data_IF_713878007563
#
_entry.id   IF_713878007563
#
_cell.length_a   1.000
_cell.length_b   1.000
_cell.length_c   1.000
_cell.angle_alpha   90.00
_cell.angle_beta   90.00
_cell.angle_gamma   90.00
#
_symmetry.space_group_name_H-M   'P 1'
#
loop_
_entity.id
_entity.type
_entity.pdbx_description
1 polymer ?
#
# COMPACT_ATOMS: atom_id res chain seq x y z
N UNK A 1 0.90 11.28 -5.78
CA UNK A 1 -0.83 11.56 -5.52
C UNK A 1 -0.51 12.16 -3.83
N UNK A 2 -1.05 13.11 -3.17
CA UNK A 2 -1.20 13.63 -1.79
C UNK A 2 -2.61 13.87 -1.41
N UNK A 3 -3.04 13.65 -0.37
CA UNK A 3 -4.43 14.60 -0.17
C UNK A 3 -3.63 14.44 1.70
N UNK A 4 -5.01 15.57 2.07
CA UNK A 4 -4.27 16.04 3.59
C UNK A 4 -6.34 15.77 4.33
N UNK A 5 -6.64 15.29 5.63
CA UNK A 5 -7.44 14.96 6.06
C UNK A 5 -7.56 16.36 6.95
N UNK A 6 -8.91 16.59 7.32
CA UNK A 6 -9.44 17.27 8.99
C UNK A 6 -8.70 17.58 10.00
N UNK A 7 -8.15 16.58 10.13
CA UNK A 7 -6.90 16.70 11.39
C UNK A 7 -5.64 16.60 11.06
N UNK A 8 -5.54 17.29 9.26
CA UNK A 8 -4.15 17.52 9.44
C UNK A 8 -3.11 16.31 8.91
N UNK A 9 -4.06 14.78 8.82
CA UNK A 9 -3.26 14.41 8.47
C UNK A 9 -2.80 13.96 6.40
N UNK A 10 -1.28 13.70 6.63
CA UNK A 10 -1.05 13.94 4.99
C UNK A 10 -0.62 12.36 4.92
N UNK A 11 -1.03 11.96 3.56
CA UNK A 11 -1.46 10.27 3.17
C UNK A 11 -0.73 10.83 1.75
N UNK A 12 0.14 10.14 1.04
CA UNK A 12 1.09 9.59 -0.31
C UNK A 12 0.58 8.23 -0.65
N UNK A 13 0.71 8.60 -1.85
CA UNK A 13 0.31 7.63 -2.76
C UNK A 13 1.24 7.36 -4.32
N UNK A 14 2.15 6.73 -4.94
CA UNK A 14 2.86 7.03 -5.70
C UNK A 14 2.22 6.80 -7.10
N UNK A 15 1.99 7.86 -7.87
CA UNK A 15 0.56 7.61 -9.28
C UNK A 15 1.28 6.04 -10.29
N UNK A 16 2.71 5.94 -9.73
CA UNK A 16 3.02 4.54 -11.08
C UNK A 16 2.68 3.45 -10.50
N UNK A 17 3.23 3.15 -9.04
CA UNK A 17 3.40 1.98 -8.42
C UNK A 17 2.29 1.67 -7.33
N UNK A 18 1.58 2.59 -6.95
CA UNK A 18 0.62 2.21 -6.01
C UNK A 18 1.35 2.48 -4.86
N UNK A 19 2.55 2.60 -4.51
CA UNK A 19 3.36 2.61 -3.10
C UNK A 19 2.47 3.76 -2.11
N UNK A 20 2.55 3.50 -1.13
CA UNK A 20 1.58 4.15 -0.29
C UNK A 20 1.98 4.79 1.21
N UNK A 21 2.00 5.46 1.58
CA UNK A 21 2.14 5.89 3.21
C UNK A 21 1.60 6.87 3.48
N UNK A 22 2.41 7.84 5.19
CA UNK A 22 2.40 8.72 5.31
C UNK A 22 3.21 9.83 5.69
N UNK A 23 2.97 11.04 5.74
CA UNK A 23 4.54 11.47 6.25
C UNK A 23 4.71 11.60 8.03
N UNK A 24 5.70 12.01 8.20
CA UNK A 24 5.95 11.38 10.00
C UNK A 24 5.13 12.22 10.92
N UNK A 25 4.72 13.17 10.15
CA UNK A 25 3.69 14.38 11.01
C UNK A 25 2.26 14.00 10.93
N UNK A 26 2.17 13.43 9.51
CA UNK A 26 0.75 12.85 9.28
C UNK A 26 0.34 11.38 10.27
N UNK A 27 1.39 10.44 10.12
CA UNK A 27 1.33 9.66 11.10
C UNK A 27 1.26 9.73 12.45
N UNK A 28 1.84 10.71 13.30
CA UNK A 28 1.85 11.01 14.41
C UNK A 28 0.08 11.56 14.69
N UNK A 29 0.32 12.51 14.00
CA UNK A 29 -1.66 12.81 14.35
C UNK A 29 -2.36 11.64 14.06
N UNK A 30 -1.90 11.34 13.11
CA UNK A 30 -3.34 9.44 13.06
C UNK A 30 -3.35 8.88 13.83
N UNK A 31 -1.84 9.03 14.76
CA UNK A 31 -2.33 8.12 16.13
C UNK A 31 -2.37 8.68 17.36
N UNK A 32 -2.50 10.24 17.04
CA UNK A 32 -2.41 10.80 18.34
C UNK A 32 -1.21 10.73 19.25
N UNK A 33 -0.06 11.12 18.52
CA UNK A 33 1.59 11.73 19.24
C UNK A 33 1.89 12.07 18.94
N UNK A 34 3.27 12.92 19.08
CA UNK A 34 4.05 13.80 18.62
C UNK A 34 5.57 13.48 17.25
N UNK A 35 5.35 14.02 16.60
CA UNK A 35 6.39 13.70 15.14
C UNK A 35 7.82 13.47 15.82
N UNK A 36 8.21 14.02 16.77
CA UNK A 36 9.26 13.57 17.88
C UNK A 36 9.37 12.17 18.52
N UNK A 37 8.20 11.37 18.56
CA UNK A 37 7.92 9.93 19.11
C UNK A 37 7.88 9.19 18.08
N UNK A 38 7.01 9.56 17.06
CA UNK A 38 7.80 8.31 15.54
C UNK A 38 9.35 8.52 14.76
N UNK A 39 9.51 9.83 15.01
CA UNK A 39 10.90 9.73 14.45
C UNK A 39 12.15 8.66 15.26
N UNK A 40 11.63 9.01 16.73
CA UNK A 40 12.20 7.90 17.74
C UNK A 40 12.37 6.76 17.53
N UNK A 41 10.88 6.18 17.73
CA UNK A 41 10.71 4.97 16.75
C UNK A 41 11.07 4.07 15.81
N UNK A 42 11.09 4.94 14.35
CA UNK A 42 11.88 5.05 13.46
C UNK A 42 12.97 4.26 13.30
N UNK A 43 13.85 5.45 14.35
CA UNK A 43 15.24 5.45 14.72
C UNK A 43 15.46 3.92 15.31
N UNK A 44 14.48 3.53 16.42
CA UNK A 44 14.88 2.48 17.22
C UNK A 44 14.64 1.23 16.28
N UNK A 45 13.40 1.09 15.45
CA UNK A 45 12.97 0.10 14.81
C UNK A 45 14.26 -0.37 13.67
N UNK A 46 15.28 0.86 13.31
CA UNK A 46 15.70 0.97 11.83
C UNK A 46 17.40 0.65 12.25
N UNK A 47 17.96 0.60 14.01
CA UNK A 47 19.01 0.19 13.96
C UNK A 47 18.89 -0.54 15.28
N UNK A 48 17.75 -1.73 15.35
CA UNK A 48 17.51 -2.75 15.93
C UNK A 48 18.13 -3.72 15.28
N UNK A 49 18.92 -5.26 15.53
CA UNK A 49 19.34 -6.25 14.91
C UNK A 49 18.22 -7.03 14.73
N UNK A 50 17.77 -7.46 12.78
CA UNK A 50 17.08 -7.96 12.52
C UNK A 50 16.78 -9.56 13.47
N UNK A 51 17.73 -10.70 14.16
CA UNK A 51 17.77 -11.46 14.58
C UNK A 51 17.63 -11.55 16.01
N UNK A 52 18.30 -10.39 17.05
CA UNK A 52 17.91 -10.29 18.18
C UNK A 52 17.89 -8.78 18.58
N UNK A 53 16.32 -8.83 18.63
CA UNK A 53 16.06 -7.91 19.03
C UNK A 53 14.81 -7.72 20.07
N UNK A 54 14.37 -6.80 20.87
CA UNK A 54 13.93 -6.69 22.35
C UNK A 54 12.31 -5.67 21.34
N UNK A 55 11.98 -5.74 20.14
CA UNK A 55 10.86 -4.88 19.98
C UNK A 55 9.65 -5.73 20.04
N UNK A 56 8.70 -4.82 20.18
CA UNK A 56 6.73 -5.25 19.78
C UNK A 56 7.04 -6.23 18.67
N UNK A 57 6.08 -7.43 18.98
CA UNK A 57 5.21 -8.30 17.93
C UNK A 57 5.40 -8.00 16.47
N UNK A 58 4.27 -6.56 16.11
CA UNK A 58 4.70 -5.99 15.25
C UNK A 58 5.38 -5.16 14.73
N UNK A 59 6.46 -5.16 15.34
CA UNK A 59 7.83 -3.98 14.86
C UNK A 59 8.82 -5.06 14.19
N UNK A 60 8.57 -6.20 15.00
CA UNK A 60 9.83 -7.03 14.58
C UNK A 60 10.27 -7.41 13.50
N UNK A 61 8.84 -7.66 12.66
CA UNK A 61 9.58 -7.50 11.00
C UNK A 61 10.23 -6.22 10.09
N UNK A 62 10.46 -5.22 10.96
CA UNK A 62 10.52 -4.27 10.49
C UNK A 62 12.60 -3.63 10.85
N UNK A 63 12.84 -4.57 11.65
CA UNK A 63 14.07 -4.65 12.52
C UNK A 63 15.36 -4.37 11.49
N UNK A 64 15.99 -3.36 11.17
CA UNK A 64 17.16 -3.09 10.24
C UNK A 64 16.87 -2.69 8.68
N UNK A 65 15.07 -2.39 8.64
CA UNK A 65 14.81 -2.41 7.37
C UNK A 65 14.71 -0.88 7.02
N UNK A 66 14.67 -0.85 5.72
CA UNK A 66 14.25 0.93 5.44
C UNK A 66 12.96 0.84 5.25
N UNK A 67 12.46 2.04 6.24
CA UNK A 67 10.96 2.37 7.05
C UNK A 67 10.15 3.56 6.34
N UNK A 68 11.32 4.24 5.36
CA UNK A 68 10.91 5.30 4.39
C UNK A 68 11.41 5.20 3.15
N UNK A 69 10.43 5.96 1.99
CA UNK A 69 10.69 5.79 0.72
C UNK A 69 12.11 6.81 0.18
N UNK A 70 12.34 5.87 -0.74
CA UNK A 70 14.38 7.01 -0.85
C UNK A 70 13.63 7.85 -2.12
N UNK A 71 12.78 7.58 -2.99
CA UNK A 71 12.70 8.22 -3.81
C UNK A 71 11.71 9.02 -4.30
N UNK A 72 10.93 9.24 -3.11
CA UNK A 72 9.61 10.02 -2.65
C UNK A 72 10.55 11.63 -1.93
N UNK A 73 10.89 12.33 -2.91
CA UNK A 73 11.09 14.05 -2.89
C UNK A 73 9.67 14.78 -3.14
N UNK A 74 8.90 14.68 -1.90
CA UNK A 74 7.62 15.73 -2.22
C UNK A 74 8.71 17.13 -2.41
N UNK A 75 7.48 18.11 -2.53
CA UNK A 75 8.74 19.80 -2.80
C UNK A 75 8.79 20.41 -1.67
N UNK A 76 8.37 19.70 -0.79
CA UNK A 76 9.37 19.86 0.45
C UNK A 76 10.03 19.52 1.27
N UNK A 77 10.68 17.98 0.68
CA UNK A 77 11.63 17.25 1.50
C UNK A 77 11.08 16.44 2.13
N UNK A 78 9.68 15.97 2.20
CA UNK A 78 9.03 15.09 3.55
C UNK A 78 9.75 13.76 3.80
N UNK A 79 9.73 12.99 4.84
CA UNK A 79 9.73 11.77 4.67
C UNK A 79 8.46 11.27 5.04
N UNK A 80 8.84 10.52 4.04
CA UNK A 80 7.00 9.45 4.12
C UNK A 80 7.33 7.92 4.24
N UNK A 81 7.04 7.94 5.47
CA UNK A 81 6.76 6.18 6.22
C UNK A 81 6.03 4.99 5.23
N UNK A 82 6.81 3.98 4.90
CA UNK A 82 5.64 3.34 4.12
C UNK A 82 4.77 2.28 5.00
N UNK A 83 3.60 2.32 4.29
CA UNK A 83 1.82 1.68 4.59
C UNK A 83 1.85 0.57 5.49
N UNK A 84 3.06 -0.23 5.17
CA UNK A 84 3.07 -1.20 6.26
C UNK A 84 3.32 -0.85 7.19
N UNK A 85 4.12 -0.07 7.40
CA UNK A 85 5.24 0.46 9.04
C UNK A 85 4.36 1.35 9.53
N UNK A 86 3.30 2.33 8.76
CA UNK A 86 2.45 3.01 9.37
C UNK A 86 1.52 2.18 10.09
N UNK A 87 0.81 1.10 9.18
CA UNK A 87 0.26 -0.44 10.52
C UNK A 87 0.91 -0.92 11.34
N UNK A 88 2.02 -0.81 11.44
CA UNK A 88 2.93 -1.66 12.62
C UNK A 88 2.98 -0.58 13.88
N UNK A 89 2.91 0.99 13.31
CA UNK A 89 3.18 1.41 14.02
C UNK A 89 1.59 2.00 14.78
N UNK A 90 0.49 2.02 14.11
CA UNK A 90 -0.92 1.96 14.55
C UNK A 90 -0.44 0.87 15.82
N UNK A 91 -0.94 -0.06 15.44
CA UNK A 91 -0.78 -1.20 16.52
C UNK A 91 0.00 -1.01 17.34
N UNK A 92 1.52 -0.73 17.18
CA UNK A 92 2.41 -0.21 18.64
C UNK A 92 1.56 0.65 19.48
N UNK A 93 0.82 1.76 19.16
CA UNK A 93 0.44 2.52 19.66
C UNK A 93 -1.27 2.45 20.35
N UNK A 94 -1.51 1.65 19.78
CA UNK A 94 -2.62 0.87 19.88
C UNK A 94 -2.59 0.18 21.56
N UNK A 95 -1.57 -1.08 21.50
CA UNK A 95 -1.44 -2.21 22.25
C UNK A 95 -0.14 -2.13 22.98
N UNK A 96 0.79 -1.57 22.44
CA UNK A 96 1.94 -1.28 23.76
C UNK A 96 2.87 -0.46 24.29
N UNK A 97 2.23 0.75 23.74
CA UNK A 97 2.83 2.59 23.53
C UNK A 97 2.46 2.48 25.41
N UNK A 98 3.23 3.28 25.86
CA UNK A 98 2.90 3.73 27.55
C UNK A 98 1.71 4.06 27.52
N UNK A 99 0.66 3.79 28.37
CA UNK A 99 -0.69 4.62 28.10
C UNK A 99 -0.44 5.97 28.57
N UNK A 100 -0.85 7.29 27.66
CA UNK A 100 -0.97 8.30 28.63
C UNK A 100 -2.08 8.69 29.81
N UNK A 101 -3.24 7.65 28.76
CA UNK A 101 -4.38 8.39 29.82
C UNK A 101 -4.57 6.80 30.64
N UNK A 102 -6.16 7.23 31.11
CA UNK A 102 -7.18 5.90 31.78
C UNK A 102 -7.42 5.62 29.99
N UNK A 103 -7.18 3.85 30.15
CA UNK A 103 -7.71 3.44 28.88
C UNK A 103 -6.92 3.35 27.58
N UNK A 104 -5.72 4.03 27.94
CA UNK A 104 -4.94 3.92 26.64
C UNK A 104 -5.07 4.98 25.62
N UNK A 105 -4.27 4.49 24.95
CA UNK A 105 -4.69 5.74 23.09
C UNK A 105 -5.50 5.38 22.40
N UNK A 106 -6.60 5.88 22.60
CA UNK A 106 -8.02 5.44 22.08
C UNK A 106 -7.96 6.09 20.20
N UNK A 107 -7.05 7.23 19.98
CA UNK A 107 -7.27 7.63 18.53
C UNK A 107 -6.54 6.32 17.54
N UNK A 108 -4.94 5.86 18.75
CA UNK A 108 -4.85 4.46 17.92
C UNK A 108 -5.38 3.51 17.76
N UNK A 109 -6.09 3.18 19.09
CA UNK A 109 -7.41 1.91 19.31
C UNK A 109 -8.11 1.94 17.44
N UNK A 110 -8.59 2.79 17.74
CA UNK A 110 -10.04 3.38 16.49
C UNK A 110 -9.05 3.01 15.06
N UNK A 111 -8.12 3.82 15.21
CA UNK A 111 -7.36 3.97 13.90
C UNK A 111 -6.89 2.32 13.53
N UNK A 112 -6.71 1.40 14.48
CA UNK A 112 -6.47 0.41 14.42
C UNK A 112 -7.31 -0.56 13.58
N UNK A 113 -8.90 -0.39 14.32
CA UNK A 113 -9.73 -1.46 14.17
C UNK A 113 -10.36 -0.72 12.34
N UNK A 114 -10.25 0.44 12.08
CA UNK A 114 -10.37 1.19 10.77
C UNK A 114 -9.34 0.00 9.69
N UNK A 115 -8.08 -0.03 9.98
CA UNK A 115 -7.07 -0.41 9.41
C UNK A 115 -6.95 -2.16 9.28
N UNK A 116 -7.90 -2.93 10.19
CA UNK A 116 -8.49 -4.13 10.11
C UNK A 116 -9.54 -4.37 9.41
N UNK A 117 -10.28 -3.49 9.45
CA UNK A 117 -11.31 -4.02 8.45
C UNK A 117 -10.65 -3.57 7.34
N UNK A 118 -10.49 -2.52 6.55
CA UNK A 118 -10.24 -2.11 5.45
C UNK A 118 -8.29 -2.14 4.85
N UNK A 119 -7.88 -2.71 5.48
CA UNK A 119 -6.06 -2.51 5.13
C UNK A 119 -5.68 -1.18 5.37
N UNK A 120 -4.82 -0.71 5.76
CA UNK A 120 -4.10 0.36 5.82
C UNK A 120 -3.56 0.98 4.06
N UNK A 121 -3.36 0.38 2.95
CA UNK A 121 -2.93 0.72 2.20
C UNK A 121 -4.29 1.11 0.88
N UNK A 122 -5.64 0.24 1.66
CA UNK A 122 -6.74 0.46 0.58
C UNK A 122 -6.87 1.85 1.29
N UNK A 123 -7.06 2.29 2.69
CA UNK A 123 -7.45 2.78 3.36
C UNK A 123 -6.56 4.54 2.73
N UNK A 124 -5.36 4.92 2.59
CA UNK A 124 -4.52 5.44 1.96
C UNK A 124 -4.79 5.82 0.50
N UNK A 125 -5.30 4.54 -0.13
CA UNK A 125 -5.42 4.94 -1.64
C UNK A 125 -6.83 5.49 -1.83
N UNK A 126 -7.74 5.12 -1.12
CA UNK A 126 -9.08 5.79 -1.23
C UNK A 126 -8.82 7.39 -0.46
N UNK A 127 -8.15 7.68 0.36
CA UNK A 127 -7.72 9.10 1.24
C UNK A 127 -7.04 9.99 -0.14
N UNK A 128 -6.14 9.10 -0.91
CA UNK A 128 -5.33 10.09 -2.10
C UNK A 128 -6.65 9.83 -3.35
N UNK A 129 -7.71 9.19 -3.49
CA UNK A 129 -7.68 9.00 -4.92
C UNK A 129 -7.23 8.50 -5.49
N UNK A 130 -6.48 7.58 -5.54
CA UNK A 130 -5.52 7.12 -6.17
C UNK A 130 -5.92 5.58 -6.93
N UNK A 131 -6.47 5.59 -7.76
CA UNK A 131 -7.10 3.90 -8.39
C UNK A 131 -5.91 3.30 -9.40
N UNK A 132 -5.93 1.88 -9.18
CA UNK A 132 -4.85 1.37 -10.29
C UNK A 132 -5.47 1.69 -11.49
N UNK A 133 -4.10 1.79 -12.36
CA UNK A 133 -4.43 1.96 -13.87
C UNK A 133 -5.40 0.58 -14.24
N UNK A 134 -6.33 0.88 -14.65
CA UNK A 134 -7.01 -0.41 -15.83
C UNK A 134 -5.49 -0.48 -16.65
N UNK A 135 -5.20 -1.60 -17.01
CA UNK A 135 -4.27 -1.86 -17.90
C UNK A 135 -5.42 -2.35 -19.06
N UNK A 136 -5.44 -0.97 -19.69
CA UNK A 136 -5.92 -1.11 -20.99
C UNK A 136 -6.23 -2.75 -21.68
N UNK A 137 -7.24 -3.58 -21.44
CA UNK A 137 -6.89 -5.17 -21.56
C UNK A 137 -7.24 -4.73 -23.18
N UNK A 138 -5.61 -5.57 -24.14
CA UNK A 138 -5.94 -5.63 -25.20
C UNK A 138 -7.01 -6.44 -25.39
N UNK A 139 -8.14 -6.23 -25.84
CA UNK A 139 -9.21 -6.84 -26.41
C UNK A 139 -8.44 -7.48 -27.96
N UNK A 140 -8.40 -8.58 -27.58
CA UNK A 140 -8.19 -9.45 -28.84
C UNK A 140 -9.80 -10.33 -29.09
N UNK A 141 -10.28 -9.55 -30.02
CA UNK A 141 -10.97 -10.22 -30.87
C UNK A 141 -10.52 -10.77 -31.84
N UNK A 142 -10.77 -12.27 -31.13
CA UNK A 142 -10.31 -13.53 -31.83
C UNK A 142 -11.89 -13.01 -32.96
N UNK A 143 -12.18 -12.53 -33.94
CA UNK A 143 -13.07 -12.73 -34.84
C UNK A 143 -13.30 -14.40 -35.54
N UNK A 144 -13.78 -14.87 -34.39
CA UNK A 144 -14.53 -16.10 -35.10
C UNK A 144 -15.47 -15.89 -35.92
N UNK A 145 -15.10 -15.41 -37.52
CA UNK A 145 -15.79 -15.67 -38.73
C UNK A 145 -16.37 -16.91 -39.26
N UNK A 146 -17.40 -17.43 -38.96
CA UNK A 146 -18.36 -18.24 -39.47
C UNK A 146 -17.98 -18.16 -40.87
N UNK A 147 -18.66 -19.54 -41.86
CA UNK A 147 -19.31 -19.55 -42.52
C UNK A 147 -18.21 -19.31 -43.93
N UNK A 148 -17.82 -20.17 -44.62
CA UNK A 148 -17.89 -20.40 -46.30
C UNK A 148 -18.41 -21.58 -46.46
N UNK A 149 -20.00 -21.96 -46.51
CA UNK A 149 -20.44 -22.59 -47.35
C UNK A 149 -20.33 -22.27 -48.70
N UNK A 150 -19.37 -23.37 -49.42
CA UNK A 150 -19.14 -22.93 -50.95
C UNK A 150 -19.43 -24.11 -51.90
N UNK A 151 -20.61 -24.41 -52.08
CA UNK A 151 -20.79 -25.74 -52.86
C UNK A 151 -20.62 -25.47 -54.54
N UNK A 152 -20.11 -26.66 -54.87
CA UNK A 152 -20.09 -26.88 -56.16
C UNK A 152 -18.59 -26.71 -57.15
N UNK A 153 -17.91 -27.83 -57.23
CA UNK A 153 -17.59 -27.99 -58.96
C UNK A 153 -15.96 -27.36 -59.36
N UNK A 154 -15.37 -28.12 -58.40
CA UNK A 154 -13.45 -28.25 -59.02
C UNK A 154 -12.94 -29.26 -58.47
N UNK A 155 -12.90 -30.56 -58.90
CA UNK A 155 -11.56 -31.56 -58.61
C UNK A 155 -12.48 -33.25 -59.16
N UNK A 156 -12.62 -32.70 -60.39
CA UNK A 156 -12.68 -33.95 -61.31
C UNK A 156 -11.35 -33.45 -61.68
N UNK A 157 -10.76 -35.02 -62.18
CA UNK A 157 -9.57 -35.30 -62.34
C UNK A 157 -8.52 -35.34 -61.70
N UNK A 158 -7.97 -36.77 -60.66
CA UNK A 158 -7.30 -37.43 -61.23
C UNK A 158 -7.11 -38.81 -60.07
N UNK A 159 -7.61 -39.69 -60.53
CA UNK A 159 -6.58 -41.13 -60.02
C UNK A 159 -7.57 -42.36 -60.72
N UNK A 160 -6.68 -42.06 -62.27
CA UNK A 160 -7.41 -43.99 -62.70
C UNK A 160 -5.81 -44.68 -61.97
N UNK A 161 -5.62 -45.94 -62.16
CA UNK A 161 -4.85 -46.93 -62.05
C UNK A 161 -4.60 -46.98 -60.11
N UNK A 162 -5.10 -48.88 -59.72
CA UNK A 162 -5.32 -49.72 -60.80
C UNK A 162 -6.19 -51.19 -59.79
#
# INVERSE_FOLDING_TARGET
MRSIDEDGTEYFTIKTTGQSGMSQSGLARFVDTTPAAISRLIAKVRLSNPTVNNLPPCLKPFAGMRLTFAEYSDTQGRVIVEDAFCAAVVEYYAKWSKPRQPGGNIKAQEALRLIQYLGIRVFIHHKTGWNKPVAESTVILSHSANSLDLSDEALRRENIYD
#
